data_IF_423912867887
#
_entry.id   IF_423912867887
#
_cell.length_a   1.000
_cell.length_b   1.000
_cell.length_c   1.000
_cell.angle_alpha   90.00
_cell.angle_beta   90.00
_cell.angle_gamma   90.00
#
_symmetry.space_group_name_H-M   'P 1'
#
loop_
_entity.id
_entity.type
_entity.pdbx_description
1 polymer ?
#
# COMPACT_ATOMS: atom_id res chain seq x y z
N UNK A 1 -21.69 34.25 -9.30
CA UNK A 1 -20.38 33.79 -8.48
C UNK A 1 -19.53 33.99 -9.77
N UNK A 2 -19.63 34.60 -10.94
CA UNK A 2 -18.86 34.90 -12.24
C UNK A 2 -17.77 35.56 -11.56
N UNK A 3 -16.59 35.21 -11.66
CA UNK A 3 -15.22 36.15 -11.72
C UNK A 3 -14.53 35.52 -10.20
N UNK A 4 -15.05 35.00 -9.71
CA UNK A 4 -14.46 34.11 -8.05
C UNK A 4 -13.55 32.91 -8.10
N UNK A 5 -13.50 32.23 -9.32
CA UNK A 5 -12.63 31.85 -10.08
C UNK A 5 -11.69 31.33 -11.28
N UNK A 6 -10.69 31.52 -11.56
CA UNK A 6 -9.78 31.47 -12.87
C UNK A 6 -10.13 29.87 -13.10
N UNK A 7 -10.51 29.46 -14.09
CA UNK A 7 -9.92 28.13 -14.68
C UNK A 7 -9.17 28.34 -15.99
N UNK A 8 -7.93 27.72 -15.74
CA UNK A 8 -6.70 27.66 -16.54
C UNK A 8 -6.89 26.21 -17.11
N UNK A 9 -6.24 25.85 -18.25
CA UNK A 9 -6.27 24.29 -18.76
C UNK A 9 -5.01 24.31 -19.61
N UNK A 10 -4.46 23.47 -18.52
CA UNK A 10 -2.87 23.80 -18.62
C UNK A 10 -2.00 22.90 -17.78
N UNK A 11 -0.66 23.01 -17.80
CA UNK A 11 -0.01 22.44 -17.24
C UNK A 11 1.08 23.72 -16.38
N UNK A 12 1.49 23.24 -14.88
CA UNK A 12 2.74 24.51 -14.08
C UNK A 12 3.88 23.94 -14.91
N UNK A 13 4.72 24.58 -15.30
CA UNK A 13 6.10 24.63 -15.56
C UNK A 13 7.56 25.09 -14.68
N UNK A 14 6.41 25.98 -14.19
CA UNK A 14 7.93 26.62 -13.19
C UNK A 14 7.38 27.34 -11.88
N UNK A 15 7.85 27.34 -11.14
CA UNK A 15 7.57 28.11 -9.60
C UNK A 15 8.39 29.08 -9.44
N UNK A 16 7.82 30.39 -9.00
CA UNK A 16 8.74 31.51 -8.32
C UNK A 16 8.43 31.30 -7.22
N UNK A 17 9.77 32.27 -6.85
CA UNK A 17 9.62 32.77 -5.47
C UNK A 17 11.02 33.26 -4.58
N UNK A 18 11.34 33.56 -3.64
CA UNK A 18 12.55 33.70 -2.74
C UNK A 18 13.13 32.32 -1.75
N UNK A 19 12.95 31.23 -2.58
CA UNK A 19 12.49 29.99 -2.01
C UNK A 19 12.48 29.24 -0.67
N UNK A 20 11.52 30.26 0.35
CA UNK A 20 10.66 29.76 1.16
C UNK A 20 9.49 30.59 0.49
N UNK A 21 8.71 31.44 -0.08
CA UNK A 21 7.83 32.24 0.03
C UNK A 21 7.60 31.90 -2.03
N UNK A 22 6.18 31.45 -2.12
CA UNK A 22 6.31 31.28 -3.32
C UNK A 22 5.27 32.75 -3.75
N UNK A 23 5.48 32.84 -5.24
CA UNK A 23 5.18 34.35 -5.30
C UNK A 23 4.20 34.14 -6.79
N UNK A 24 4.48 33.20 -7.32
CA UNK A 24 3.69 32.84 -8.87
C UNK A 24 4.37 31.84 -9.32
N UNK A 25 3.28 31.37 -10.25
CA UNK A 25 3.29 30.10 -11.19
C UNK A 25 3.45 30.24 -12.80
N UNK A 26 4.64 29.32 -13.19
CA UNK A 26 3.88 29.36 -14.88
C UNK A 26 3.17 28.50 -15.26
N UNK A 27 1.93 29.06 -16.21
CA UNK A 27 0.85 27.73 -16.62
C UNK A 27 1.29 27.92 -18.36
N UNK A 28 1.10 26.70 -18.53
CA UNK A 28 1.46 26.55 -20.40
C UNK A 28 0.35 26.05 -20.69
N UNK A 29 -0.44 26.88 -21.54
CA UNK A 29 -1.53 26.62 -22.09
C UNK A 29 -1.62 26.45 -23.65
N UNK A 30 -2.65 26.00 -24.24
CA UNK A 30 -2.22 25.68 -25.17
C UNK A 30 -2.36 27.19 -26.28
N UNK A 31 -2.46 28.37 -25.84
CA UNK A 31 -2.27 29.82 -26.00
C UNK A 31 -0.38 30.24 -26.17
N UNK A 32 0.07 29.55 -25.28
CA UNK A 32 1.38 29.78 -24.50
C UNK A 32 1.54 29.87 -23.16
N UNK A 33 2.27 30.36 -22.91
CA UNK A 33 3.03 30.85 -20.90
C UNK A 33 2.34 31.96 -20.86
N UNK A 34 2.09 31.69 -19.14
CA UNK A 34 1.34 32.79 -18.69
C UNK A 34 1.78 33.12 -17.27
N UNK A 35 2.08 33.86 -16.50
CA UNK A 35 2.51 33.81 -14.60
C UNK A 35 1.15 34.01 -13.94
N UNK A 36 1.11 33.24 -13.30
CA UNK A 36 -0.16 33.52 -12.17
C UNK A 36 0.22 33.48 -11.10
N UNK A 37 0.14 34.98 -10.67
CA UNK A 37 0.83 35.22 -9.39
C UNK A 37 -0.33 34.50 -7.99
N UNK A 38 0.58 33.37 -7.15
CA UNK A 38 -0.52 33.24 -6.38
C UNK A 38 0.88 33.04 -5.10
N UNK A 39 0.40 32.38 -3.60
CA UNK A 39 1.38 32.50 -2.37
C UNK A 39 1.17 30.84 -2.15
N UNK A 40 0.29 29.71 -2.63
CA UNK A 40 0.39 28.52 -2.23
C UNK A 40 0.42 27.77 -3.44
N UNK A 41 0.68 26.80 -3.64
CA UNK A 41 -0.26 25.68 -4.48
C UNK A 41 -0.12 24.53 -4.30
N UNK A 42 -1.63 24.40 -4.11
CA UNK A 42 -1.98 22.69 -3.59
C UNK A 42 -2.21 21.71 -4.60
N UNK A 43 -1.19 20.78 -4.69
CA UNK A 43 -1.42 20.01 -5.96
C UNK A 43 -2.25 18.95 -5.65
N UNK A 44 -3.07 18.45 -6.27
CA UNK A 44 -3.97 17.12 -5.99
C UNK A 44 -4.41 15.98 -7.34
N UNK A 45 -2.68 15.65 -7.75
CA UNK A 45 -2.51 14.77 -8.41
C UNK A 45 -2.46 12.96 -8.46
N UNK A 46 -3.33 13.29 -7.37
CA UNK A 46 -4.10 11.54 -6.76
C UNK A 46 -2.72 11.24 -5.98
N UNK A 47 -2.77 9.83 -5.51
CA UNK A 47 -1.44 9.33 -4.74
C UNK A 47 -0.29 8.23 -5.61
N UNK A 48 1.06 8.42 -5.22
CA UNK A 48 2.15 7.37 -6.19
C UNK A 48 2.25 6.59 -4.56
N UNK A 49 2.60 4.99 -4.63
CA UNK A 49 3.14 3.93 -4.19
C UNK A 49 4.18 4.39 -3.91
N UNK A 50 4.78 4.56 -2.74
CA UNK A 50 6.05 4.21 -2.61
C UNK A 50 6.60 3.04 -1.19
N UNK A 51 7.74 2.33 -1.36
CA UNK A 51 8.09 1.44 -0.23
C UNK A 51 7.77 1.83 1.00
N UNK A 52 8.26 3.14 1.25
CA UNK A 52 8.23 3.77 1.95
C UNK A 52 9.19 2.92 3.42
N UNK A 53 8.77 3.20 4.49
CA UNK A 53 8.99 2.82 5.90
C UNK A 53 9.73 1.64 6.07
N UNK A 54 9.25 0.52 4.86
CA UNK A 54 9.51 -0.78 4.48
C UNK A 54 11.06 -1.41 4.06
N UNK A 55 11.35 -0.16 3.49
CA UNK A 55 12.82 -0.26 3.06
C UNK A 55 14.18 -0.44 4.12
N UNK A 56 13.78 0.40 5.04
CA UNK A 56 14.53 0.74 5.94
C UNK A 56 14.25 -0.25 7.63
N UNK A 57 13.49 -1.15 7.55
CA UNK A 57 13.09 -2.36 8.56
C UNK A 57 14.46 -3.09 8.51
N UNK A 58 15.36 -3.39 8.12
CA UNK A 58 16.47 -4.93 7.53
C UNK A 58 15.69 -5.97 7.40
N UNK A 59 14.46 -6.08 6.59
CA UNK A 59 14.21 -6.92 5.46
C UNK A 59 15.04 -7.44 4.49
N UNK A 60 14.75 -8.76 4.00
CA UNK A 60 15.79 -9.37 3.45
C UNK A 60 14.67 -9.12 1.67
N UNK A 61 15.27 -7.65 1.38
CA UNK A 61 14.38 -7.71 -0.05
C UNK A 61 15.16 -8.16 -1.49
N UNK A 62 13.77 -8.67 -2.31
CA UNK A 62 14.68 -8.89 -3.71
C UNK A 62 13.43 -8.00 -4.75
N UNK A 63 13.93 -6.98 -5.25
CA UNK A 63 13.60 -5.72 -6.17
C UNK A 63 12.64 -5.09 -5.70
N UNK A 64 12.79 -5.03 -4.42
CA UNK A 64 11.50 -4.06 -3.74
C UNK A 64 10.75 -5.17 -2.73
N UNK A 65 11.00 -5.87 -3.05
CA UNK A 65 9.50 -7.09 -2.33
C UNK A 65 10.28 -8.12 -1.23
N UNK A 66 9.93 -8.36 0.08
CA UNK A 66 10.44 -8.87 0.79
C UNK A 66 10.01 -10.42 0.69
N UNK A 67 11.13 -11.15 0.41
CA UNK A 67 11.56 -12.93 0.31
C UNK A 67 11.00 -13.45 1.71
N UNK A 68 10.04 -14.51 1.27
CA UNK A 68 9.19 -15.25 2.75
C UNK A 68 9.40 -16.91 2.01
N UNK A 69 8.75 -17.64 2.74
CA UNK A 69 9.07 -19.03 2.81
C UNK A 69 7.59 -19.58 2.00
N UNK A 70 7.02 -20.38 1.34
CA UNK A 70 5.92 -20.92 0.73
C UNK A 70 5.26 -21.68 1.62
N UNK A 71 5.61 -22.30 2.74
CA UNK A 71 4.71 -22.60 3.49
C UNK A 71 3.95 -21.92 4.85
N UNK A 72 4.25 -20.91 5.05
CA UNK A 72 4.01 -19.90 5.87
C UNK A 72 4.02 -18.81 5.31
N UNK A 73 4.78 -18.35 4.44
CA UNK A 73 4.73 -16.94 3.93
C UNK A 73 5.78 -15.73 5.63
N UNK A 74 6.33 -16.52 6.12
CA UNK A 74 7.33 -15.79 7.04
C UNK A 74 8.79 -15.26 6.59
N UNK A 75 9.34 -14.36 6.67
CA UNK A 75 9.89 -13.92 6.28
C UNK A 75 11.54 -14.42 7.04
N UNK A 76 12.60 -14.33 6.59
CA UNK A 76 13.95 -14.48 7.49
C UNK A 76 13.74 -14.20 8.92
N UNK A 77 12.99 -12.92 9.12
CA UNK A 77 13.21 -12.47 10.96
C UNK A 77 11.88 -13.26 11.36
N UNK A 78 12.06 -14.19 12.16
CA UNK A 78 10.69 -14.98 13.00
C UNK A 78 9.63 -14.38 13.47
N UNK A 79 8.33 -14.55 13.29
CA UNK A 79 7.42 -14.05 13.45
C UNK A 79 7.01 -12.79 12.62
N UNK A 80 7.60 -11.95 11.67
CA UNK A 80 7.11 -11.26 10.72
C UNK A 80 6.93 -11.98 9.54
N UNK A 81 5.75 -11.90 8.88
CA UNK A 81 5.04 -12.10 7.45
C UNK A 81 5.20 -11.14 6.94
N UNK A 82 4.88 -11.90 5.45
CA UNK A 82 4.07 -10.66 4.48
C UNK A 82 4.00 -11.35 3.06
N UNK A 83 2.12 -11.02 3.01
CA UNK A 83 1.66 -12.00 2.16
C UNK A 83 1.15 -10.53 1.48
N UNK A 84 0.49 -11.36 -0.20
CA UNK A 84 0.35 -10.56 -1.19
C UNK A 84 1.24 -9.55 -2.04
N UNK A 85 1.33 -8.61 -2.60
CA UNK A 85 2.17 -8.18 -3.83
C UNK A 85 3.08 -7.51 -2.81
N UNK A 86 3.66 -7.14 -1.91
CA UNK A 86 5.08 -6.82 -1.14
C UNK A 86 5.76 -7.99 -1.28
N UNK A 87 5.38 -9.20 -1.42
CA UNK A 87 6.36 -10.39 -0.86
C UNK A 87 6.62 -10.74 -1.89
N UNK A 88 7.78 -11.95 -2.55
CA UNK A 88 8.18 -12.73 -3.48
C UNK A 88 8.54 -14.07 -2.61
N UNK A 89 8.59 -14.82 -3.64
CA UNK A 89 9.08 -16.36 -3.79
C UNK A 89 8.37 -16.66 -5.33
N UNK A 90 9.70 -18.07 -5.57
CA UNK A 90 9.19 -18.35 -6.90
C UNK A 90 8.49 -18.95 -7.46
N UNK A 91 7.42 -18.29 -8.51
CA UNK A 91 6.61 -18.42 -9.44
C UNK A 91 5.29 -17.61 -8.84
N UNK A 92 5.83 -16.19 -7.84
CA UNK A 92 4.49 -15.17 -7.36
C UNK A 92 3.56 -14.91 -8.32
N UNK A 93 2.32 -14.77 -8.20
CA UNK A 93 1.79 -13.96 -9.13
C UNK A 93 0.98 -12.86 -8.30
N UNK A 94 1.23 -11.71 -8.92
CA UNK A 94 0.58 -10.70 -7.65
C UNK A 94 -0.80 -10.57 -8.22
N UNK A 95 -1.42 -11.15 -7.73
CA UNK A 95 -3.16 -11.73 -7.82
C UNK A 95 -3.69 -11.43 -6.05
N UNK A 96 -5.13 -10.75 -6.26
CA UNK A 96 -5.09 -10.94 -5.08
C UNK A 96 -6.03 -12.71 -4.87
N UNK A 97 -6.23 -13.55 -5.32
CA UNK A 97 -6.36 -15.04 -4.99
C UNK A 97 -5.22 -15.59 -4.06
N UNK A 98 -4.22 -15.17 -4.87
CA UNK A 98 -2.84 -15.36 -4.55
C UNK A 98 -2.66 -14.86 -2.78
N UNK A 99 -2.66 -14.13 -2.63
CA UNK A 99 -3.16 -12.69 -1.28
C UNK A 99 -3.89 -13.65 -0.38
N UNK A 100 -4.82 -14.21 -0.91
CA UNK A 100 -6.02 -14.97 0.22
C UNK A 100 -5.27 -16.15 0.77
N UNK A 101 -4.72 -17.19 -0.58
CA UNK A 101 -3.90 -18.40 -0.06
C UNK A 101 -2.96 -18.33 0.36
N UNK A 102 -1.97 -16.52 0.55
CA UNK A 102 -0.82 -16.63 1.67
C UNK A 102 -1.39 -16.20 2.68
N UNK A 103 -2.50 -15.90 3.02
CA UNK A 103 -2.89 -15.41 4.32
C UNK A 103 -3.39 -16.29 5.20
N UNK A 104 -3.99 -17.23 4.71
CA UNK A 104 -4.78 -18.93 4.64
C UNK A 104 -3.67 -19.83 5.82
N UNK A 105 -2.09 -19.76 4.39
CA UNK A 105 -1.22 -20.42 5.67
C UNK A 105 -0.53 -19.26 6.64
N UNK A 106 -0.76 -18.31 6.57
CA UNK A 106 0.46 -17.54 7.61
C UNK A 106 -0.71 -17.75 8.67
N UNK A 107 -1.41 -17.09 8.63
CA UNK A 107 -2.58 -17.52 10.22
C UNK A 107 -2.34 -18.37 10.64
N UNK A 108 -1.99 -20.03 10.00
CA UNK A 108 -1.58 -21.21 10.41
C UNK A 108 -0.05 -21.01 11.61
N UNK A 109 0.47 -20.12 11.16
CA UNK A 109 1.63 -20.53 11.07
C UNK A 109 1.53 -19.19 12.80
N UNK A 110 1.13 -18.07 12.92
CA UNK A 110 0.61 -17.13 13.37
C UNK A 110 0.24 -17.17 14.70
N UNK A 111 -1.10 -18.48 14.45
CA UNK A 111 -1.91 -18.96 15.10
C UNK A 111 -0.72 -19.53 16.37
N UNK A 112 0.64 -20.27 16.30
CA UNK A 112 1.16 -21.21 17.44
C UNK A 112 2.10 -20.00 17.84
N UNK A 113 2.29 -19.09 17.64
CA UNK A 113 3.08 -18.24 18.35
C UNK A 113 1.76 -17.20 18.83
N UNK A 114 1.08 -16.87 18.78
CA UNK A 114 -0.19 -16.11 19.61
C UNK A 114 -0.57 -16.93 20.87
N UNK A 115 -0.93 -17.95 20.35
CA UNK A 115 -1.36 -19.30 21.84
C UNK A 115 -0.23 -20.74 21.55
N UNK A 116 0.94 -20.39 22.14
CA UNK A 116 1.81 -21.85 22.23
C UNK A 116 0.78 -22.24 22.75
N UNK A 117 1.13 -23.59 22.25
CA UNK A 117 0.49 -25.04 23.21
C UNK A 117 -0.51 -25.45 22.42
N UNK A 118 -1.31 -24.30 21.90
CA UNK A 118 -2.36 -24.94 21.81
C UNK A 118 -2.78 -25.54 20.64
N UNK A 119 -2.92 -26.46 20.10
CA UNK A 119 -3.41 -27.65 18.75
C UNK A 119 -3.99 -27.01 17.87
N UNK A 120 -3.99 -26.24 17.06
CA UNK A 120 -4.89 -26.38 16.28
C UNK A 120 -5.64 -27.24 15.69
N UNK A 121 -6.85 -27.10 15.48
CA UNK A 121 -8.27 -28.56 14.84
C UNK A 121 -8.48 -27.67 13.34
N UNK A 122 -8.23 -28.14 12.58
CA UNK A 122 -8.71 -27.84 11.30
C UNK A 122 -10.18 -28.62 10.78
N UNK A 123 -11.11 -27.41 11.12
CA UNK A 123 -12.34 -27.44 10.59
C UNK A 123 -12.88 -26.56 9.08
N UNK A 124 -14.24 -26.69 8.86
CA UNK A 124 -14.37 -26.40 7.93
C UNK A 124 -15.46 -25.36 7.98
N UNK A 125 -15.63 -24.51 7.99
CA UNK A 125 -16.49 -22.98 7.97
C UNK A 125 -18.06 -23.53 7.55
N UNK A 126 -18.49 -24.41 6.83
CA UNK A 126 -19.55 -25.52 6.39
C UNK A 126 -20.21 -26.41 7.50
N UNK A 127 -19.93 -26.66 8.04
CA UNK A 127 -19.56 -28.01 8.79
C UNK A 127 -19.69 -27.84 10.66
N UNK A 128 -18.67 -26.62 11.12
CA UNK A 128 -18.11 -26.32 12.32
C UNK A 128 -19.00 -25.24 12.65
N UNK A 129 -20.18 -25.78 13.89
CA UNK A 129 -20.59 -24.65 14.83
C UNK A 129 -19.88 -23.80 15.30
N UNK A 130 -18.41 -24.12 15.97
CA UNK A 130 -17.73 -23.43 16.66
C UNK A 130 -17.22 -22.31 15.95
N UNK A 131 -16.88 -22.70 14.59
CA UNK A 131 -16.56 -21.72 13.42
C UNK A 131 -17.53 -20.35 13.00
N UNK A 132 -18.92 -21.12 12.71
CA UNK A 132 -20.07 -20.31 12.21
C UNK A 132 -20.78 -19.53 13.28
N UNK A 133 -20.52 -19.99 14.76
CA UNK A 133 -20.26 -19.16 16.30
C UNK A 133 -19.32 -18.12 15.89
N UNK A 134 -17.99 -18.10 15.56
CA UNK A 134 -17.19 -16.87 15.41
C UNK A 134 -17.32 -15.86 14.29
N UNK A 135 -18.07 -16.56 13.34
CA UNK A 135 -18.13 -16.08 12.22
C UNK A 135 -20.20 -14.79 12.68
N UNK A 136 -21.00 -15.05 13.80
CA UNK A 136 -22.32 -14.56 13.68
C UNK A 136 -22.99 -15.49 13.39
N UNK A 137 -23.06 -16.34 12.46
CA UNK A 137 -23.96 -17.52 11.93
C UNK A 137 -24.88 -17.75 12.82
N UNK A 138 -25.91 -17.45 12.82
CA UNK A 138 -26.92 -18.60 13.58
C UNK A 138 -27.01 -19.90 13.48
#
# INVERSE_FOLDING_TARGET
>A
AEGKVRLMIGQVTKLSGDGTNLTSVLVKTASGEEAVACNAMLPFFGLTMKLGPVADWGLNLNENLITVDTEKFETTEPGIFAVGDINWYPGKLKLILSGFHEAALMAQAAQRIVYPGKKVLFQYTTSSSSLQKKLGVK
#
